data_IF_238113057881
#
_entry.id   IF_238113057881
#
_cell.length_a   1.000
_cell.length_b   1.000
_cell.length_c   1.000
_cell.angle_alpha   90.00
_cell.angle_beta   90.00
_cell.angle_gamma   90.00
#
_symmetry.space_group_name_H-M   'P 1'
#
loop_
_entity.id
_entity.type
_entity.pdbx_description
1 polymer ?
#
# COMPACT_ATOMS: atom_id res chain seq x y z
N UNK A 1 -2.05 -7.49 -8.50
CA UNK A 1 -0.69 -6.97 -9.08
C UNK A 1 -0.41 -5.92 -10.30
N UNK A 2 -0.12 -4.48 -9.60
CA UNK A 2 -0.48 -3.46 -10.54
C UNK A 2 0.90 -2.79 -10.52
N UNK A 3 1.63 -3.00 -11.58
CA UNK A 3 2.95 -2.15 -12.02
C UNK A 3 2.67 -1.11 -13.00
N UNK A 4 3.37 -0.04 -12.26
CA UNK A 4 3.54 0.76 -12.91
C UNK A 4 4.77 0.90 -14.35
N UNK A 5 4.63 1.19 -15.57
CA UNK A 5 5.51 0.67 -16.28
C UNK A 5 6.65 1.96 -16.39
N UNK A 6 6.52 3.35 -15.79
CA UNK A 6 6.81 4.09 -16.48
C UNK A 6 8.91 4.17 -15.14
N UNK A 7 8.36 3.40 -14.35
CA UNK A 7 9.74 3.59 -13.80
C UNK A 7 10.01 2.58 -12.71
N UNK A 8 10.18 1.31 -13.27
CA UNK A 8 10.34 0.09 -12.85
C UNK A 8 9.83 -0.68 -10.97
N UNK A 9 8.82 0.61 -11.12
CA UNK A 9 8.40 0.35 -9.45
C UNK A 9 6.85 -0.51 -9.30
N UNK A 10 6.92 -1.67 -8.96
CA UNK A 10 5.31 -2.01 -8.07
C UNK A 10 4.95 -2.12 -6.81
N UNK A 11 3.69 -2.26 -7.12
CA UNK A 11 2.77 -2.14 -5.65
C UNK A 11 1.88 -3.66 -5.77
N UNK A 12 2.08 -4.26 -4.64
CA UNK A 12 1.49 -5.51 -4.59
C UNK A 12 0.17 -4.71 -3.07
N UNK A 13 -0.59 -4.98 -3.00
CA UNK A 13 -1.85 -4.95 -2.25
C UNK A 13 -2.54 -6.65 -1.79
N UNK A 14 -2.76 -6.37 -0.36
CA UNK A 14 -3.38 -7.90 -0.11
C UNK A 14 -4.66 -7.88 1.20
N UNK A 15 -4.92 -9.13 1.36
CA UNK A 15 -6.27 -9.31 2.08
C UNK A 15 -6.22 -8.89 3.29
N UNK A 16 -4.64 -8.59 3.66
CA UNK A 16 -4.13 -8.53 5.16
C UNK A 16 -4.36 -6.79 5.61
N UNK A 17 -4.88 -6.22 4.39
CA UNK A 17 -4.90 -4.66 5.07
C UNK A 17 -3.61 -3.76 4.43
N UNK A 18 -2.70 -4.38 3.83
CA UNK A 18 -1.06 -4.18 3.61
C UNK A 18 -1.21 -3.51 1.99
N UNK A 19 -0.57 -2.47 2.00
CA UNK A 19 0.38 -2.62 0.64
C UNK A 19 1.89 -2.40 0.69
N UNK A 20 2.31 -2.53 0.03
CA UNK A 20 3.97 -2.25 -0.56
C UNK A 20 4.29 -1.82 -1.68
N UNK A 21 5.52 -0.86 -1.35
CA UNK A 21 5.89 -0.78 -2.89
C UNK A 21 7.09 -1.36 -2.92
N UNK A 22 7.49 -1.63 -4.22
CA UNK A 22 8.66 -2.27 -4.73
C UNK A 22 9.36 -2.04 -5.59
N UNK A 23 10.29 -1.58 -5.45
CA UNK A 23 11.99 -1.20 -6.83
C UNK A 23 12.50 -2.63 -7.33
N UNK A 24 11.95 -2.77 -8.49
CA UNK A 24 12.70 -4.20 -9.42
C UNK A 24 14.22 -3.71 -9.40
N UNK A 25 14.61 -2.58 -9.19
CA UNK A 25 15.97 -2.29 -10.16
C UNK A 25 16.83 -2.09 -8.66
N UNK A 26 16.30 -1.46 -7.22
CA UNK A 26 16.61 -1.57 -6.30
C UNK A 26 16.52 -3.21 -5.16
N UNK A 27 15.62 -3.76 -5.80
CA UNK A 27 15.58 -4.90 -5.13
C UNK A 27 14.97 -4.72 -3.41
N UNK A 28 14.62 -3.81 -3.29
CA UNK A 28 14.08 -3.20 -2.11
C UNK A 28 13.00 -2.66 -1.91
N UNK A 29 12.53 -3.35 -0.03
CA UNK A 29 11.37 -2.25 -0.45
C UNK A 29 11.48 -0.93 0.34
N UNK A 30 10.99 -0.21 -0.24
CA UNK A 30 11.86 1.01 0.44
C UNK A 30 11.09 1.29 1.60
N UNK A 31 10.02 1.54 1.89
CA UNK A 31 9.08 1.81 3.07
C UNK A 31 7.79 0.63 3.31
N UNK A 32 7.72 0.56 5.00
CA UNK A 32 6.21 -0.03 5.11
C UNK A 32 5.42 0.53 6.05
N UNK A 33 4.37 0.35 5.12
CA UNK A 33 3.09 1.43 5.33
C UNK A 33 2.40 0.52 6.80
N UNK A 34 1.57 1.58 6.99
CA UNK A 34 0.98 1.04 8.05
C UNK A 34 -0.62 0.15 7.60
N UNK A 35 -1.14 -1.10 7.95
CA UNK A 35 -1.76 -1.84 7.64
C UNK A 35 -3.30 -1.18 7.47
N UNK A 36 -4.31 -1.08 6.51
CA UNK A 36 -5.65 -0.85 6.71
C UNK A 36 -6.37 -1.77 7.73
N UNK A 37 -7.87 -0.79 8.39
CA UNK A 37 -8.26 -1.92 9.16
C UNK A 37 -9.66 -3.00 8.54
N UNK A 38 -9.23 -3.25 7.12
CA UNK A 38 -9.53 -4.11 6.55
C UNK A 38 -9.60 -4.47 5.21
N UNK A 39 -9.40 -5.36 4.24
CA UNK A 39 -8.62 -6.19 2.79
C UNK A 39 -8.55 -5.02 1.86
N UNK A 40 -7.37 -4.70 1.16
CA UNK A 40 -7.62 -3.89 0.03
C UNK A 40 -8.08 -4.57 -1.18
N UNK A 41 -9.05 -4.65 -1.79
CA UNK A 41 -9.99 -5.16 -2.73
C UNK A 41 -8.85 -5.41 -4.47
N UNK A 42 -8.77 -3.56 -4.10
CA UNK A 42 -7.99 -2.98 -5.44
C UNK A 42 -7.46 -1.95 -5.46
N UNK A 43 -6.33 -1.83 -6.44
CA UNK A 43 -5.35 -0.42 -6.37
C UNK A 43 -4.84 -0.32 -7.19
N UNK A 44 -4.96 1.23 -7.91
CA UNK A 44 -4.09 0.74 -9.18
C UNK A 44 -3.04 2.98 -8.79
N UNK A 45 -2.15 2.83 -9.85
CA UNK A 45 -1.82 4.31 -9.80
C UNK A 45 -2.54 5.31 -10.77
N UNK A 46 -2.34 6.76 -11.23
CA UNK A 46 -2.24 7.35 -12.00
C UNK A 46 -1.44 7.70 -12.69
N UNK A 47 -1.62 8.00 -13.95
CA UNK A 47 -0.77 7.73 -15.26
C UNK A 47 0.66 8.05 -15.24
N UNK A 48 1.11 8.97 -14.31
CA UNK A 48 2.32 9.50 -13.94
C UNK A 48 2.69 8.88 -12.55
N UNK A 49 2.05 8.19 -12.32
CA UNK A 49 2.64 7.53 -10.69
C UNK A 49 2.37 8.46 -9.52
N UNK A 50 2.19 9.49 -9.75
CA UNK A 50 2.31 10.77 -8.12
C UNK A 50 0.88 10.23 -7.23
N UNK A 51 0.04 9.47 -7.50
CA UNK A 51 -1.17 9.12 -6.82
C UNK A 51 -1.03 7.48 -6.88
N UNK A 52 -0.98 7.26 -5.65
CA UNK A 52 -1.23 5.73 -5.62
C UNK A 52 -3.05 5.35 -4.66
N UNK A 53 -4.07 5.48 -5.11
CA UNK A 53 -5.15 4.71 -5.13
C UNK A 53 -5.56 3.43 -4.58
N UNK A 54 -6.80 2.99 -3.63
CA UNK A 54 -6.71 2.06 -2.98
C UNK A 54 -7.77 1.87 -2.88
N UNK A 55 -8.82 0.69 -2.64
CA UNK A 55 -9.91 0.41 -1.87
C UNK A 55 -10.12 -0.64 -1.33
N UNK A 56 -10.42 0.22 0.31
CA UNK A 56 -10.77 -0.95 1.35
C UNK A 56 -11.76 -1.50 1.84
N UNK A 57 -12.47 -2.79 1.46
CA UNK A 57 -13.41 -3.10 1.92
C UNK A 57 -13.39 -4.78 1.91
N UNK A 58 -14.52 -5.41 2.36
CA UNK A 58 -14.74 -6.50 2.72
C UNK A 58 -14.39 -7.50 1.24
N UNK A 59 -13.42 -8.43 1.26
CA UNK A 59 -12.72 -9.12 0.01
C UNK A 59 -13.46 -10.94 -0.23
N UNK A 60 -14.57 -11.15 0.66
CA UNK A 60 -15.39 -12.22 0.86
C UNK A 60 -13.93 -13.76 1.31
N UNK A 61 -12.80 -13.21 1.20
CA UNK A 61 -11.34 -13.91 1.93
C UNK A 61 -12.24 -15.16 2.86
N UNK A 62 -13.32 -14.73 3.83
CA UNK A 62 -13.89 -15.67 5.16
C UNK A 62 -15.40 -15.52 4.86
N UNK A 63 -15.49 -15.54 3.80
CA UNK A 63 -16.95 -16.10 3.24
C UNK A 63 -18.25 -14.87 3.79
N UNK A 64 -19.61 -15.45 3.33
CA UNK A 64 -21.09 -14.56 3.62
C UNK A 64 -21.14 -14.08 5.35
N UNK A 65 -20.60 -15.32 5.90
CA UNK A 65 -21.11 -15.26 7.60
C UNK A 65 -20.23 -14.02 8.33
N UNK A 66 -18.81 -13.92 7.32
CA UNK A 66 -18.49 -12.68 7.89
C UNK A 66 -18.59 -11.67 7.60
N UNK A 67 -19.50 -11.51 6.66
CA UNK A 67 -20.08 -10.02 6.07
C UNK A 67 -21.39 -9.69 6.73
N UNK A 68 -20.97 -8.52 7.58
CA UNK A 68 -21.91 -7.41 7.98
C UNK A 68 -22.75 -6.21 6.99
N UNK A 69 -23.66 -6.27 6.35
CA UNK A 69 -24.10 -5.46 5.69
C UNK A 69 -23.95 -4.17 6.03
N UNK A 70 -24.65 -4.10 7.68
CA UNK A 70 -24.80 -2.60 8.15
C UNK A 70 -23.60 -2.51 8.52
N UNK A 71 -22.11 -3.26 8.67
CA UNK A 71 -21.04 -2.25 9.01
C UNK A 71 -19.77 -2.40 7.95
N UNK A 72 -20.21 -2.90 6.62
CA UNK A 72 -19.25 -3.32 5.55
C UNK A 72 -19.23 -1.68 4.92
N UNK A 73 -18.45 -1.36 5.33
CA UNK A 73 -17.45 0.32 5.21
C UNK A 73 -16.60 0.15 3.70
N UNK A 74 -17.01 0.59 2.28
CA UNK A 74 -15.92 0.59 1.49
C UNK A 74 -15.65 2.02 1.34
N UNK A 75 -14.17 1.97 1.63
CA UNK A 75 -13.28 3.28 1.81
C UNK A 75 -12.54 3.35 0.43
N UNK A 76 -12.05 4.49 -0.46
CA UNK A 76 -11.25 4.78 -1.00
C UNK A 76 -10.37 5.97 -0.75
N UNK A 77 -9.46 5.09 -0.31
CA UNK A 77 -8.04 5.96 -0.08
C UNK A 77 -7.06 6.50 -0.97
N UNK A 78 -6.52 8.02 -1.09
CA UNK A 78 -5.49 8.61 -2.03
C UNK A 78 -4.26 9.03 -1.42
N UNK A 79 -3.29 8.62 -1.78
CA UNK A 79 -1.97 8.32 -1.10
C UNK A 79 -0.84 8.87 -2.29
N UNK A 80 -0.71 10.11 -1.40
CA UNK A 80 0.45 11.15 -2.86
C UNK A 80 1.84 10.05 -2.35
N UNK A 81 2.21 9.86 -3.85
CA UNK A 81 3.20 8.78 -3.90
C UNK A 81 4.75 9.94 -4.56
N UNK A 82 5.64 10.43 -3.88
CA UNK A 82 6.86 11.09 -4.50
C UNK A 82 7.41 9.95 -5.52
N UNK A 83 6.95 9.99 -6.95
CA UNK A 83 7.39 9.36 -7.74
C UNK A 83 8.80 9.91 -7.70
N UNK A 84 9.91 9.27 -6.77
CA UNK A 84 10.71 9.26 -7.10
C UNK A 84 11.46 8.82 -8.53
N UNK A 85 12.16 9.23 -9.08
CA UNK A 85 13.74 9.13 -10.24
C UNK A 85 14.64 8.76 -9.41
N UNK A 86 14.27 8.89 -8.02
CA UNK A 86 15.56 8.41 -7.12
C UNK A 86 15.26 8.08 -5.54
N UNK A 87 14.69 7.15 -5.52
CA UNK A 87 13.50 6.97 -3.83
C UNK A 87 14.02 5.96 -2.69
N UNK A 88 15.57 7.13 -2.52
CA UNK A 88 15.95 6.83 -1.18
C UNK A 88 16.88 8.10 -0.48
N UNK A 89 15.99 8.88 0.21
CA UNK A 89 16.84 10.07 0.63
C UNK A 89 15.85 10.52 2.02
N UNK A 90 14.65 11.45 1.06
CA UNK A 90 13.65 11.97 2.34
C UNK A 90 13.24 11.49 3.37
N UNK A 91 12.90 10.36 3.51
CA UNK A 91 11.99 9.34 4.28
C UNK A 91 11.97 8.44 5.26
N UNK A 92 14.08 8.59 5.59
CA UNK A 92 14.47 7.35 6.22
C UNK A 92 14.72 8.07 7.50
N UNK A 93 13.72 8.44 8.25
CA UNK A 93 13.76 9.15 9.74
C UNK A 93 13.39 7.93 10.25
N UNK A 94 14.71 6.67 10.59
CA UNK A 94 14.29 6.08 11.44
C UNK A 94 13.95 6.28 13.06
N UNK A 95 12.84 5.63 13.56
CA UNK A 95 12.70 6.00 14.93
C UNK A 95 14.09 5.55 15.79
N UNK A 96 14.62 6.52 16.46
CA UNK A 96 15.34 5.61 17.12
C UNK A 96 14.94 4.64 18.02
N UNK A 97 15.88 3.66 18.09
CA UNK A 97 15.34 2.35 18.93
C UNK A 97 15.90 2.67 20.34
N UNK A 98 14.31 2.91 21.19
CA UNK A 98 14.61 3.23 22.54
C UNK A 98 15.66 1.86 23.22
N UNK A 99 16.84 2.54 23.77
CA UNK A 99 17.44 1.22 24.13
C UNK A 99 17.21 1.07 26.04
N UNK A 100 16.73 -0.26 25.88
CA UNK A 100 16.40 -0.90 27.35
C UNK A 100 17.69 -0.63 28.21
N UNK A 101 17.89 0.28 29.25
CA UNK A 101 18.84 0.04 30.18
C UNK A 101 18.22 -1.05 31.11
#
# INVERSE_FOLDING_TARGET
MHSIQVHGTFATTGSDGGFNFWDKDGKQRPKAFSKCPAPITCSTFNQDGSIFAYAVCYDWSKGAEKHNPSTAKTNIFIHSVQVCTRCLESDVKGKPRAGKN
#
